data_IF_034823646476
#
_entry.id   IF_034823646476
#
_cell.length_a   1.000
_cell.length_b   1.000
_cell.length_c   1.000
_cell.angle_alpha   90.00
_cell.angle_beta   90.00
_cell.angle_gamma   90.00
#
_symmetry.space_group_name_H-M   'P 1'
#
loop_
_entity.id
_entity.type
_entity.pdbx_description
1 polymer ?
#
# COMPACT_ATOMS: atom_id res chain seq x y z
N UNK A 1 5.82 36.40 19.88
CA UNK A 1 6.42 35.35 18.62
C UNK A 1 6.52 34.18 18.57
N UNK A 2 5.93 33.39 18.47
CA UNK A 2 4.71 32.80 17.49
C UNK A 2 3.73 31.98 17.45
N UNK A 3 2.71 31.60 18.86
CA UNK A 3 2.14 30.56 18.89
C UNK A 3 1.41 30.00 17.44
N UNK A 4 1.08 30.66 16.85
CA UNK A 4 0.46 30.83 15.16
C UNK A 4 1.53 29.51 14.70
N UNK A 5 2.83 30.17 14.23
CA UNK A 5 3.47 29.26 13.80
C UNK A 5 3.55 27.84 13.97
N UNK A 6 3.80 27.79 15.23
CA UNK A 6 3.83 25.86 16.14
C UNK A 6 2.38 25.54 15.68
N UNK A 7 1.25 26.19 15.35
CA UNK A 7 0.05 25.56 15.65
C UNK A 7 0.16 25.04 13.41
N UNK A 8 0.52 25.95 13.18
CA UNK A 8 0.70 25.90 11.26
C UNK A 8 1.17 24.67 10.98
N UNK A 9 2.73 24.52 11.79
CA UNK A 9 3.84 23.40 11.42
C UNK A 9 3.35 22.17 11.96
N UNK A 10 2.69 22.04 13.11
CA UNK A 10 1.75 20.95 13.48
C UNK A 10 0.97 20.54 12.63
N UNK A 11 0.12 21.50 12.73
CA UNK A 11 -1.38 21.11 11.11
C UNK A 11 -0.36 20.59 9.91
N UNK A 12 0.65 21.20 9.63
CA UNK A 12 1.35 20.69 8.32
C UNK A 12 1.78 19.58 8.32
N UNK A 13 2.17 18.56 9.63
CA UNK A 13 3.32 17.74 10.15
C UNK A 13 2.16 16.69 10.13
N UNK A 14 0.65 16.89 10.30
CA UNK A 14 -0.31 16.15 10.63
C UNK A 14 -1.05 15.87 9.06
N UNK A 15 -1.07 17.12 8.08
CA UNK A 15 -1.71 17.44 6.74
C UNK A 15 -1.03 16.79 5.73
N UNK A 16 0.03 16.10 6.00
CA UNK A 16 0.89 15.34 4.27
C UNK A 16 0.41 14.01 4.75
N UNK A 17 -0.50 13.60 5.57
CA UNK A 17 -1.03 12.53 5.62
C UNK A 17 -2.00 12.30 5.23
N UNK A 18 -2.47 12.32 4.01
CA UNK A 18 -3.55 12.10 3.47
C UNK A 18 -4.37 11.14 4.48
N UNK A 19 -5.70 11.65 4.79
CA UNK A 19 -6.71 10.99 6.16
C UNK A 19 -6.95 9.87 5.13
N UNK A 20 -6.17 9.12 5.27
CA UNK A 20 -6.63 7.49 4.74
C UNK A 20 -8.24 7.24 6.08
N UNK A 21 -9.35 7.13 5.43
CA UNK A 21 -10.16 7.02 6.51
C UNK A 21 -10.12 5.13 6.51
N UNK A 22 -10.56 4.50 7.48
CA UNK A 22 -10.44 3.15 7.69
C UNK A 22 -11.51 2.41 6.88
N UNK A 23 -12.75 2.94 5.64
CA UNK A 23 -13.09 2.78 5.02
C UNK A 23 -12.69 2.62 3.57
N UNK A 24 -11.61 3.38 3.25
CA UNK A 24 -10.56 3.23 2.40
C UNK A 24 -9.42 2.17 2.18
N UNK A 25 -9.24 2.13 3.69
CA UNK A 25 -7.81 1.24 3.78
C UNK A 25 -8.54 0.05 3.61
N UNK A 26 -10.32 -0.32 4.03
CA UNK A 26 -10.81 -1.57 3.53
C UNK A 26 -10.92 -2.22 1.80
N UNK A 27 -11.42 -1.05 1.27
CA UNK A 27 -11.58 -1.13 0.13
C UNK A 27 -10.45 -1.20 -0.86
N UNK A 28 -9.50 -0.40 -0.45
CA UNK A 28 -8.06 -0.75 -1.22
C UNK A 28 -7.57 -2.21 -0.86
N UNK A 29 -7.69 -2.74 0.27
CA UNK A 29 -7.19 -4.27 0.92
C UNK A 29 -8.27 -4.92 -0.26
N UNK A 30 -9.52 -4.78 -0.18
CA UNK A 30 -10.08 -5.46 -1.25
C UNK A 30 -9.92 -5.61 -2.68
N UNK A 31 -9.19 -4.68 -2.95
CA UNK A 31 -8.41 -5.09 -4.48
C UNK A 31 -6.90 -5.76 -4.73
N UNK A 32 -6.77 -6.01 -3.71
CA UNK A 32 -5.58 -7.01 -3.44
C UNK A 32 -6.12 -8.54 -4.25
N UNK A 33 -5.20 -9.45 -4.36
CA UNK A 33 -5.14 -10.43 -5.62
C UNK A 33 -5.66 -11.33 -4.31
N UNK A 34 -6.67 -11.92 -4.44
CA UNK A 34 -7.08 -13.40 -3.56
C UNK A 34 -6.24 -14.89 -3.76
N UNK A 35 -5.77 -15.62 -3.58
CA UNK A 35 -4.85 -16.84 -3.39
C UNK A 35 -5.89 -18.05 -2.74
N UNK A 36 -5.61 -18.96 -3.52
CA UNK A 36 -6.37 -20.34 -2.98
C UNK A 36 -5.56 -20.74 -1.73
N UNK A 37 -6.22 -21.40 -1.25
CA UNK A 37 -5.92 -22.01 0.11
C UNK A 37 -5.04 -21.13 1.15
N UNK A 38 -5.94 -19.76 1.32
CA UNK A 38 -5.31 -18.67 2.05
C UNK A 38 -6.97 -17.95 2.26
N UNK A 39 -6.81 -17.46 3.51
CA UNK A 39 -7.78 -16.66 4.05
C UNK A 39 -8.08 -15.45 3.83
N UNK A 40 -8.55 -14.83 2.61
CA UNK A 40 -8.43 -13.56 1.80
C UNK A 40 -8.52 -12.54 2.60
N UNK A 41 -9.28 -12.73 4.24
CA UNK A 41 -9.50 -11.66 4.95
C UNK A 41 -8.33 -11.27 5.76
N UNK A 42 -7.14 -12.31 5.87
CA UNK A 42 -6.24 -12.02 6.67
C UNK A 42 -4.87 -12.06 5.44
N UNK A 43 -5.02 -12.85 4.60
CA UNK A 43 -3.55 -12.52 3.62
C UNK A 43 -4.10 -12.25 1.92
N UNK A 44 -3.48 -12.10 1.04
CA UNK A 44 -3.35 -11.08 0.21
C UNK A 44 -2.26 -11.01 -1.24
N UNK A 45 -2.06 -10.75 -2.27
CA UNK A 45 -1.23 -10.40 -2.97
C UNK A 45 -0.96 -9.22 -4.05
N UNK A 46 -0.06 -8.34 -3.90
CA UNK A 46 -0.53 -7.01 -4.33
C UNK A 46 0.22 -7.42 -6.03
N UNK A 47 0.21 -6.54 -6.67
CA UNK A 47 0.05 -6.45 -8.38
C UNK A 47 1.66 -7.01 -8.97
N UNK A 48 2.35 -7.35 -8.06
CA UNK A 48 3.67 -7.41 -8.10
C UNK A 48 4.08 -9.34 -7.61
N UNK A 49 2.83 -9.54 -6.91
CA UNK A 49 2.99 -11.09 -6.33
C UNK A 49 3.47 -10.99 -5.08
N UNK A 50 3.89 -9.82 -4.23
CA UNK A 50 4.17 -10.05 -3.02
C UNK A 50 3.17 -10.28 -2.22
N UNK A 51 3.06 -11.01 -1.20
CA UNK A 51 2.53 -11.05 0.16
C UNK A 51 2.23 -10.09 0.92
N UNK A 52 1.23 -9.62 1.08
CA UNK A 52 0.27 -8.21 2.20
C UNK A 52 -0.54 -9.22 3.40
N UNK A 53 -0.17 -8.44 4.21
CA UNK A 53 -1.06 -9.50 5.75
C UNK A 53 -2.29 -8.51 6.15
N UNK A 54 -3.26 -8.45 6.31
CA UNK A 54 -4.71 -7.47 6.55
C UNK A 54 -4.12 -6.05 7.73
N UNK A 55 -3.74 -6.82 8.70
CA UNK A 55 -3.19 -6.17 10.13
C UNK A 55 -1.86 -5.85 9.82
N UNK A 56 -1.27 -5.57 8.91
CA UNK A 56 0.38 -4.55 8.52
C UNK A 56 0.19 -3.76 7.48
N UNK A 57 -1.11 -2.90 7.80
CA UNK A 57 -1.17 -1.54 7.09
C UNK A 57 -0.23 -0.98 7.54
N UNK A 58 0.45 -0.25 6.84
CA UNK A 58 1.40 0.75 7.02
C UNK A 58 2.35 0.66 7.96
N UNK A 59 2.83 -1.20 7.94
CA UNK A 59 3.81 -1.16 8.53
C UNK A 59 4.95 -1.28 7.58
N UNK A 60 6.43 -0.97 7.75
CA UNK A 60 7.61 -1.02 6.84
C UNK A 60 8.82 -1.93 7.54
N UNK A 61 8.35 -2.25 9.02
CA UNK A 61 8.98 -3.18 9.53
C UNK A 61 8.53 -4.52 9.37
N UNK A 62 7.35 -5.18 8.45
CA UNK A 62 7.18 -6.35 8.46
C UNK A 62 7.52 -6.65 6.84
N UNK A 63 7.83 -8.17 6.63
CA UNK A 63 8.11 -8.15 4.67
C UNK A 63 6.71 -8.34 4.04
N UNK A 64 5.45 -8.75 5.11
CA UNK A 64 4.27 -8.43 4.54
C UNK A 64 3.65 -7.08 4.72
N UNK A 65 4.10 -5.97 5.22
CA UNK A 65 3.69 -5.07 5.13
C UNK A 65 3.48 -4.08 4.35
N UNK A 66 2.20 -3.44 4.30
CA UNK A 66 1.72 -2.95 3.12
C UNK A 66 1.02 -1.21 3.40
N UNK A 67 0.76 -0.48 1.63
CA UNK A 67 -0.04 0.65 1.80
C UNK A 67 -0.66 0.71 0.85
N UNK A 68 -1.36 2.05 0.77
CA UNK A 68 -2.05 2.22 -0.57
C UNK A 68 -1.17 2.89 -1.53
N UNK A 69 -1.20 2.28 -2.64
CA UNK A 69 -0.80 2.29 -3.93
C UNK A 69 -1.41 4.14 -4.52
N UNK A 70 -0.96 5.11 -4.42
CA UNK A 70 -1.70 6.27 -4.97
C UNK A 70 -1.37 6.47 -6.70
N UNK A 71 -0.55 5.53 -7.52
CA UNK A 71 -0.60 5.92 -8.67
C UNK A 71 0.02 4.28 -9.42
N UNK A 72 -1.96 3.49 -9.45
CA UNK A 72 -1.94 2.33 -10.11
C UNK A 72 -1.63 2.33 -11.37
N UNK A 73 -0.95 1.70 -12.01
CA UNK A 73 -0.73 1.36 -13.17
C UNK A 73 -1.86 1.01 -14.15
N UNK A 74 -2.24 2.02 -15.13
CA UNK A 74 -3.25 1.26 -16.10
C UNK A 74 -2.72 0.70 -16.88
N UNK A 75 -2.58 -0.62 -16.82
CA UNK A 75 -2.60 -1.31 -17.78
C UNK A 75 -3.65 -1.65 -18.62
N UNK A 76 -3.48 -0.87 -19.60
CA UNK A 76 -4.46 -1.33 -21.15
C UNK A 76 -5.93 0.11 -21.28
N UNK A 77 -4.86 1.24 -20.51
CA UNK A 77 -5.76 2.67 -21.06
C UNK A 77 -7.53 2.54 -19.88
N UNK A 78 -7.56 1.45 -19.78
CA UNK A 78 -9.17 1.86 -19.24
C UNK A 78 -9.05 2.44 -17.79
N UNK A 79 -9.87 3.56 -17.79
CA UNK A 79 -10.10 4.70 -16.66
C UNK A 79 -10.77 4.06 -15.18
N UNK A 80 -10.15 2.60 -15.04
CA UNK A 80 -10.22 1.69 -13.80
C UNK A 80 -9.04 2.06 -12.70
N UNK A 81 -8.66 2.73 -12.91
CA UNK A 81 -7.70 2.80 -11.63
C UNK A 81 -7.86 2.96 -10.42
N UNK A 82 -8.75 1.97 -9.74
CA UNK A 82 -8.93 1.69 -8.23
C UNK A 82 -7.62 2.02 -7.55
N UNK A 83 -7.58 1.77 -6.37
CA UNK A 83 -6.37 1.98 -5.59
C UNK A 83 -5.86 0.48 -5.11
N UNK A 84 -4.98 0.44 -4.93
CA UNK A 84 -4.37 -0.96 -4.70
C UNK A 84 -3.12 -1.12 -3.57
N UNK A 85 -3.34 -2.25 -2.99
CA UNK A 85 -2.93 -2.71 -1.89
C UNK A 85 -1.62 -2.96 -2.59
N UNK A 86 -0.22 -2.36 -2.06
CA UNK A 86 1.28 -3.02 -2.45
C UNK A 86 2.03 -3.01 -1.76
N UNK A 87 2.48 -4.14 -1.67
CA UNK A 87 4.00 -4.16 -0.69
C UNK A 87 4.64 -2.81 -0.61
N UNK A 88 5.26 -2.44 0.51
CA UNK A 88 5.76 -1.69 1.26
C UNK A 88 7.20 -1.06 0.09
N UNK A 89 7.37 -2.08 0.30
CA UNK A 89 9.24 -1.84 -0.80
C UNK A 89 9.14 -2.15 -1.87
N UNK A 90 8.29 -2.36 -3.14
CA UNK A 90 7.50 -2.43 -4.21
C UNK A 90 7.14 -1.23 -4.47
N UNK A 91 6.47 -0.37 -3.83
CA UNK A 91 6.04 1.14 -3.83
C UNK A 91 7.01 1.98 -3.73
N UNK A 92 7.65 1.82 -3.02
CA UNK A 92 9.61 2.58 -3.15
C UNK A 92 10.05 2.32 -4.39
N UNK A 93 10.54 1.12 -4.62
CA UNK A 93 11.02 0.73 -5.73
C UNK A 93 9.76 1.30 -7.41
N UNK A 94 8.70 1.00 -7.08
CA UNK A 94 7.91 2.22 -7.86
C UNK A 94 8.12 3.65 -7.74
N UNK A 95 8.06 4.23 -7.02
CA UNK A 95 8.39 5.39 -6.70
C UNK A 95 9.61 6.20 -7.49
N UNK A 96 11.05 5.16 -7.58
CA UNK A 96 12.23 5.17 -7.95
C UNK A 96 12.25 5.14 -10.08
N UNK A 97 10.85 4.53 -10.38
CA UNK A 97 10.51 4.41 -11.40
C UNK A 97 10.67 3.11 -12.16
N UNK A 98 11.07 2.14 -11.15
CA UNK A 98 10.97 0.64 -11.42
C UNK A 98 9.88 -0.37 -11.83
N UNK A 99 8.92 -0.56 -12.49
CA UNK A 99 7.97 -0.90 -12.98
C UNK A 99 7.68 -3.08 -12.64
N UNK A 100 8.81 -3.30 -12.39
CA UNK A 100 9.36 -5.20 -12.30
C UNK A 100 9.27 -4.44 -10.30
N UNK A 101 8.28 -5.15 -9.68
CA UNK A 101 8.21 -4.92 -7.93
C UNK A 101 9.09 -5.92 -7.55
N UNK A 102 10.11 -5.66 -6.56
CA UNK A 102 11.17 -6.21 -6.22
C UNK A 102 11.13 -6.98 -5.54
N UNK A 103 10.27 -7.42 -4.54
CA UNK A 103 8.96 -8.40 -3.59
C UNK A 103 8.74 -9.20 -3.97
N UNK A 104 8.56 -10.33 -3.86
CA UNK A 104 7.78 -11.52 -4.60
C UNK A 104 7.76 -12.46 -3.73
N UNK A 105 6.03 -13.13 -3.70
CA UNK A 105 5.89 -14.73 -2.87
C UNK A 105 6.99 -15.64 -3.52
N UNK A 106 7.59 -16.38 -2.70
CA UNK A 106 7.93 -17.78 -2.68
C UNK A 106 7.80 -18.65 -1.81
N UNK A 107 6.42 -19.33 -2.26
CA UNK A 107 5.69 -20.15 -1.01
C UNK A 107 5.57 -19.20 0.02
N UNK A 108 5.13 -19.33 1.25
CA UNK A 108 4.63 -18.75 1.98
C UNK A 108 5.45 -17.33 2.80
N UNK A 109 6.93 -17.18 1.93
CA UNK A 109 7.57 -15.94 2.59
C UNK A 109 8.05 -15.02 1.19
N UNK A 110 7.96 -13.38 1.29
CA UNK A 110 8.34 -12.75 0.44
C UNK A 110 10.11 -12.79 0.29
N UNK A 111 10.72 -12.81 -0.80
CA UNK A 111 11.63 -12.56 -0.79
C UNK A 111 12.39 -11.41 -2.20
#
# INVERSE_FOLDING_TARGET
>A
MNTAVNKYENRRKTESKILVSRDMIEKVWENGRIINGHDPNRYRQDDCGAWIIRDRYGSKDSSYGWEIDKNPENKNGSSNSKLKPIQWENKEFKNIGMNNGMVKAVGPKNI
#
